data_IF_292298245086
#
_entry.id   IF_292298245086
#
_cell.length_a   1.000
_cell.length_b   1.000
_cell.length_c   1.000
_cell.angle_alpha   90.00
_cell.angle_beta   90.00
_cell.angle_gamma   90.00
#
_symmetry.space_group_name_H-M   'P 1'
#
loop_
_entity.id
_entity.type
_entity.pdbx_description
1 polymer ?
#
# COMPACT_ATOMS: atom_id res chain seq x y z
N UNK A 1 2.06 -39.91 16.49
CA UNK A 1 2.36 -38.89 17.41
C UNK A 1 2.94 -37.52 16.27
N UNK A 2 3.19 -37.55 14.85
CA UNK A 2 3.38 -36.46 14.08
C UNK A 2 1.98 -35.81 13.70
N UNK A 3 0.58 -36.21 13.38
CA UNK A 3 -0.53 -35.67 13.55
C UNK A 3 -1.26 -34.77 14.39
N UNK A 4 -0.44 -34.74 15.37
CA UNK A 4 -0.90 -34.08 17.00
C UNK A 4 -0.08 -32.61 16.49
N UNK A 5 1.63 -32.98 15.77
CA UNK A 5 2.07 -31.76 15.95
C UNK A 5 1.81 -30.68 14.54
N UNK A 6 1.37 -31.49 13.55
CA UNK A 6 0.48 -30.81 12.01
C UNK A 6 -0.66 -30.04 12.54
N UNK A 7 -1.76 -30.62 13.82
CA UNK A 7 -2.58 -29.89 13.85
C UNK A 7 -2.36 -28.68 14.77
N UNK A 8 -1.69 -28.88 15.62
CA UNK A 8 -0.62 -27.59 16.47
C UNK A 8 -0.20 -26.50 16.42
N UNK A 9 0.11 -27.00 14.95
CA UNK A 9 1.09 -25.90 13.71
C UNK A 9 -0.03 -25.34 12.80
N UNK A 10 -1.33 -26.25 12.55
CA UNK A 10 -2.56 -25.40 11.78
C UNK A 10 -2.94 -24.61 12.25
N UNK A 11 -3.28 -24.75 14.02
CA UNK A 11 -4.22 -23.85 14.54
C UNK A 11 -3.33 -22.68 15.37
N UNK A 12 -1.58 -22.72 15.22
CA UNK A 12 -0.65 -22.19 15.40
C UNK A 12 -1.06 -20.72 14.30
N UNK A 13 -1.40 -21.84 12.99
CA UNK A 13 -1.92 -20.76 11.75
C UNK A 13 -3.24 -20.33 11.35
N UNK A 14 -3.76 -20.86 12.15
CA UNK A 14 -5.74 -20.81 12.16
C UNK A 14 -5.47 -19.66 13.18
N UNK A 15 -4.81 -18.80 14.12
CA UNK A 15 -4.31 -17.26 14.47
C UNK A 15 -3.56 -16.72 13.19
N UNK A 16 -3.61 -17.19 12.30
CA UNK A 16 -2.39 -16.50 11.39
C UNK A 16 -3.55 -16.17 10.11
N UNK A 17 -5.03 -16.08 10.60
CA UNK A 17 -5.45 -15.46 9.49
C UNK A 17 -4.26 -14.18 8.46
N UNK A 18 -3.50 -13.54 8.94
CA UNK A 18 -2.67 -12.78 8.03
C UNK A 18 -1.87 -14.04 7.17
N UNK A 19 -2.01 -15.14 6.59
CA UNK A 19 -1.35 -16.21 5.79
C UNK A 19 -0.82 -15.28 4.43
N UNK A 20 -1.48 -13.87 3.54
CA UNK A 20 -0.97 -13.48 3.00
C UNK A 20 0.11 -12.41 2.65
N UNK A 21 0.21 -12.00 3.90
CA UNK A 21 1.41 -10.55 4.56
C UNK A 21 1.82 -10.44 6.08
N UNK A 22 3.25 -10.36 6.16
CA UNK A 22 3.83 -10.09 7.33
C UNK A 22 3.92 -8.39 7.84
N UNK A 23 3.21 -8.33 9.31
CA UNK A 23 3.64 -6.82 9.35
C UNK A 23 5.04 -6.43 9.74
N UNK A 24 5.74 -5.15 8.87
CA UNK A 24 7.01 -4.64 9.50
C UNK A 24 6.91 -3.31 9.91
N UNK A 25 7.34 -3.02 10.59
CA UNK A 25 7.99 -0.96 10.41
C UNK A 25 8.12 -0.37 8.91
N UNK A 26 7.86 0.24 8.95
CA UNK A 26 8.25 0.99 7.89
C UNK A 26 9.02 2.75 8.51
N UNK A 27 10.43 2.97 7.67
CA UNK A 27 10.91 4.19 7.85
C UNK A 27 10.79 5.23 7.98
N UNK A 28 10.62 6.25 9.39
CA UNK A 28 9.84 7.40 9.47
C UNK A 28 11.12 8.70 8.78
N UNK A 29 10.68 9.67 8.69
CA UNK A 29 11.57 10.98 8.39
C UNK A 29 12.64 11.23 9.75
N UNK A 30 13.76 11.62 8.93
CA UNK A 30 14.99 11.73 9.26
C UNK A 30 15.29 13.26 9.69
N UNK A 31 15.11 13.79 8.73
CA UNK A 31 15.27 15.32 8.71
C UNK A 31 14.23 16.33 8.46
N UNK A 32 14.57 17.69 8.38
CA UNK A 32 13.99 18.89 8.52
C UNK A 32 13.34 18.39 6.79
N UNK A 33 13.79 18.19 5.48
CA UNK A 33 13.31 18.31 4.58
C UNK A 33 12.81 17.33 3.42
N UNK A 34 12.39 15.50 4.95
CA UNK A 34 11.78 14.93 4.79
C UNK A 34 10.35 14.61 5.95
N UNK A 35 9.73 14.15 4.89
CA UNK A 35 7.97 13.85 5.40
C UNK A 35 7.51 12.54 5.09
N UNK A 36 7.01 11.93 6.30
CA UNK A 36 6.84 10.40 5.92
C UNK A 36 5.03 10.49 7.06
N UNK A 37 4.30 10.04 6.55
CA UNK A 37 3.00 9.19 7.64
C UNK A 37 2.71 8.05 8.01
N UNK A 38 2.28 7.94 8.94
CA UNK A 38 2.85 6.81 9.66
C UNK A 38 1.79 5.50 9.62
N UNK A 39 2.05 4.74 9.15
CA UNK A 39 1.50 3.45 8.48
C UNK A 39 2.00 2.50 8.64
N UNK A 40 1.40 1.15 8.88
CA UNK A 40 2.11 0.10 8.72
C UNK A 40 2.57 -0.54 7.41
N UNK A 41 3.76 -1.36 7.61
CA UNK A 41 4.38 -1.54 6.67
C UNK A 41 3.85 -3.12 6.34
N UNK A 42 3.43 -3.86 5.01
CA UNK A 42 3.31 -5.50 5.20
C UNK A 42 4.28 -5.65 3.81
N UNK A 43 4.93 -7.28 4.50
CA UNK A 43 5.27 -7.95 3.46
C UNK A 43 4.59 -9.20 2.72
N UNK A 44 4.46 -9.06 1.34
CA UNK A 44 3.86 -9.94 0.70
C UNK A 44 4.31 -11.37 0.85
N UNK A 45 3.25 -12.21 1.28
CA UNK A 45 3.28 -13.81 1.23
C UNK A 45 3.12 -14.77 -0.20
N UNK A 46 2.34 -14.10 -1.32
CA UNK A 46 1.79 -14.53 -2.22
C UNK A 46 2.32 -13.94 -3.58
N UNK A 47 1.94 -13.68 -4.67
CA UNK A 47 2.52 -13.49 -5.85
C UNK A 47 1.67 -12.17 -6.77
N UNK A 48 0.38 -11.90 -6.44
CA UNK A 48 -1.14 -11.78 -7.08
C UNK A 48 -1.60 -10.48 -5.80
N UNK A 49 -1.76 -10.86 -5.05
CA UNK A 49 -2.12 -9.81 -3.73
C UNK A 49 -2.05 -8.22 -3.47
N UNK A 50 -0.59 -7.47 -4.17
CA UNK A 50 -0.07 -6.09 -3.93
C UNK A 50 -0.64 -5.40 -4.02
N UNK A 51 -1.83 -5.24 -4.47
CA UNK A 51 -2.85 -4.09 -4.41
C UNK A 51 -3.43 -4.43 -3.52
N UNK A 52 -3.83 -5.40 -2.76
CA UNK A 52 -4.62 -5.37 -1.79
C UNK A 52 -3.74 -5.43 -0.21
N UNK A 53 -2.55 -5.67 -0.08
CA UNK A 53 -1.13 -5.31 0.31
C UNK A 53 -1.49 -3.69 0.41
N UNK A 54 -0.87 -3.18 -0.90
CA UNK A 54 -1.14 -1.71 -0.81
C UNK A 54 -2.46 -0.82 -0.27
N UNK A 55 -3.76 -1.14 -0.36
CA UNK A 55 -4.83 -1.01 -0.21
C UNK A 55 -5.10 -0.99 1.27
N UNK A 56 -4.60 -2.23 2.29
CA UNK A 56 -4.28 -2.42 3.63
C UNK A 56 -3.57 -1.28 4.28
N UNK A 57 -2.46 -0.97 3.88
CA UNK A 57 -1.37 -0.03 4.28
C UNK A 57 -2.11 1.27 4.42
N UNK A 58 -2.99 1.48 3.41
CA UNK A 58 -3.51 3.24 3.14
C UNK A 58 -4.43 2.71 4.29
N UNK A 59 -5.64 1.58 4.49
CA UNK A 59 -6.43 1.77 5.00
C UNK A 59 -6.04 1.83 6.44
N UNK A 60 -5.12 1.14 7.05
CA UNK A 60 -5.06 0.90 8.52
C UNK A 60 -4.45 2.23 8.84
N UNK A 61 -3.59 3.28 7.76
CA UNK A 61 -3.32 4.64 8.51
C UNK A 61 -4.50 5.38 8.98
N UNK A 62 -5.64 5.21 8.29
CA UNK A 62 -6.75 5.71 8.63
C UNK A 62 -7.55 5.27 9.72
N UNK A 63 -7.64 4.08 9.94
CA UNK A 63 -8.32 2.58 10.68
C UNK A 63 -7.29 1.64 11.15
N UNK A 64 -6.42 2.06 12.04
CA UNK A 64 -5.36 1.22 12.89
C UNK A 64 -6.27 0.10 13.09
N UNK A 65 -7.20 -0.01 13.42
CA UNK A 65 -7.94 -1.82 13.79
C UNK A 65 -8.92 -2.24 12.67
N UNK A 66 -8.34 -1.55 11.02
CA UNK A 66 -8.98 -2.71 10.09
C UNK A 66 -8.89 -3.96 10.10
N UNK A 67 -9.57 -4.56 9.68
CA UNK A 67 -9.33 -6.41 9.26
C UNK A 67 -8.88 -6.48 8.57
N UNK A 68 -7.19 -6.84 8.41
CA UNK A 68 -6.43 -7.17 7.08
C UNK A 68 -7.20 -8.38 6.42
N UNK A 69 -7.70 -9.53 6.88
CA UNK A 69 -8.03 -10.78 5.84
C UNK A 69 -9.94 -10.21 5.44
N UNK A 70 -10.49 -9.71 6.06
CA UNK A 70 -11.96 -8.99 5.75
C UNK A 70 -11.57 -7.64 4.74
N UNK A 71 -10.55 -7.03 4.68
CA UNK A 71 -10.34 -6.30 3.53
C UNK A 71 -9.82 -7.10 2.46
N UNK A 72 -8.58 -7.89 2.32
CA UNK A 72 -8.12 -8.62 1.18
C UNK A 72 -9.10 -9.69 0.75
N UNK A 73 -10.24 -9.97 1.59
CA UNK A 73 -11.07 -11.12 0.91
C UNK A 73 -12.21 -10.04 0.17
N UNK A 74 -12.32 -7.88 0.53
CA UNK A 74 -13.18 -7.69 -0.89
C UNK A 74 -12.35 -7.23 -1.16
N UNK A 75 -11.44 -7.22 -1.58
CA UNK A 75 -10.31 -6.52 -2.70
C UNK A 75 -10.70 -8.39 -3.71
N UNK A 76 -10.61 -9.16 -3.14
CA UNK A 76 -10.24 -10.20 -3.94
C UNK A 76 -9.10 -10.44 -5.28
N UNK A 77 -8.02 -10.42 -5.27
CA UNK A 77 -6.87 -10.48 -5.53
C UNK A 77 -7.18 -11.92 -6.49
N UNK A 78 -6.89 -12.01 -8.07
CA UNK A 78 -7.05 -13.05 -8.50
C UNK A 78 -5.04 -13.39 -9.10
N UNK A 79 -5.19 -14.77 -8.56
CA UNK A 79 -3.86 -15.44 -9.15
C UNK A 79 -3.01 -14.79 -10.33
N UNK A 80 -4.37 -14.94 -11.43
CA UNK A 80 -3.37 -14.73 -13.15
C UNK A 80 -3.68 -13.28 -13.32
N UNK A 81 -4.10 -12.58 -12.53
CA UNK A 81 -4.57 -11.41 -13.17
C UNK A 81 -4.20 -10.08 -11.79
N UNK A 82 -3.56 -10.87 -10.52
CA UNK A 82 -3.52 -9.46 -9.52
C UNK A 82 -4.65 -9.03 -8.87
N UNK A 83 -4.42 -7.59 -8.55
CA UNK A 83 -5.42 -6.81 -8.07
C UNK A 83 -5.76 -6.06 -9.53
N UNK A 84 -7.41 -5.90 -9.45
CA UNK A 84 -8.13 -5.12 -10.76
C UNK A 84 -8.22 -3.79 -9.60
N UNK A 85 -7.42 -2.72 -10.52
CA UNK A 85 -8.17 -1.21 -9.63
C UNK A 85 -9.27 -1.11 -8.97
N UNK A 86 -10.33 -1.07 -10.16
CA UNK A 86 -11.49 -0.81 -9.67
C UNK A 86 -12.30 -1.67 -8.23
N UNK A 87 -11.71 -2.95 -8.05
CA UNK A 87 -12.05 -3.58 -7.05
C UNK A 87 -11.13 -3.09 -5.81
N UNK A 88 -9.94 -2.98 -6.10
CA UNK A 88 -9.14 -1.52 -4.78
C UNK A 88 -9.92 -0.64 -4.64
N UNK A 89 -10.11 -0.23 -5.25
CA UNK A 89 -10.95 1.17 -5.40
C UNK A 89 -12.23 0.98 -4.56
N UNK A 90 -13.14 0.24 -5.27
CA UNK A 90 -14.73 0.10 -4.50
C UNK A 90 -14.26 -0.51 -2.82
N UNK A 91 -13.40 -1.43 -2.78
CA UNK A 91 -13.05 -2.02 -1.55
C UNK A 91 -12.53 -1.05 -0.30
N UNK A 92 -11.78 -0.30 -0.92
CA UNK A 92 -11.25 1.10 -0.03
C UNK A 92 -12.68 1.97 0.55
N UNK A 93 -13.45 2.14 -0.82
CA UNK A 93 -14.55 2.86 -0.45
C UNK A 93 -15.88 2.26 0.35
N UNK A 94 -16.21 1.07 0.18
CA UNK A 94 -17.12 0.43 0.93
C UNK A 94 -15.79 0.20 2.68
N UNK A 95 -14.38 0.65 3.10
CA UNK A 95 -14.41 0.06 3.96
C UNK A 95 -13.92 1.98 4.62
N UNK A 96 -14.93 2.71 4.10
CA UNK A 96 -14.93 4.02 4.75
C UNK A 96 -13.56 5.18 4.02
N UNK A 97 -13.17 4.83 2.70
CA UNK A 97 -12.14 5.53 2.52
C UNK A 97 -13.27 6.97 1.43
N UNK A 98 -12.35 7.71 1.36
CA UNK A 98 -12.61 8.63 -0.17
C UNK A 98 -11.65 8.64 -1.02
N UNK A 99 -11.92 7.86 -1.86
CA UNK A 99 -10.69 7.43 -2.76
C UNK A 99 -10.69 8.00 -4.20
N UNK A 100 -9.93 9.19 -4.74
CA UNK A 100 -9.82 10.28 -5.92
C UNK A 100 -8.83 9.12 -6.56
N UNK A 101 -9.44 8.76 -7.79
CA UNK A 101 -8.39 8.03 -9.20
C UNK A 101 -7.44 9.67 -9.85
N UNK A 102 -6.85 9.65 -9.49
CA UNK A 102 -5.96 10.77 -10.30
C UNK A 102 -4.96 10.42 -11.54
N UNK A 103 -4.59 10.96 -12.41
CA UNK A 103 -3.80 10.67 -13.75
C UNK A 103 -2.97 12.12 -13.35
N UNK A 104 -1.72 11.87 -14.46
CA UNK A 104 -0.51 12.92 -14.67
C UNK A 104 -0.03 13.39 -13.32
N UNK A 105 -0.12 12.86 -12.30
CA UNK A 105 0.21 13.27 -10.71
C UNK A 105 1.75 13.40 -11.00
N UNK A 106 1.95 15.06 -10.58
CA UNK A 106 3.25 15.04 -10.61
C UNK A 106 4.16 15.37 -8.85
N UNK A 107 5.46 15.41 -8.96
CA UNK A 107 6.00 15.25 -7.40
C UNK A 107 5.16 16.08 -6.71
N UNK A 108 4.70 17.73 -7.09
CA UNK A 108 4.35 18.71 -6.14
C UNK A 108 2.94 17.74 -6.10
N UNK A 109 2.17 17.14 -6.82
CA UNK A 109 0.48 16.55 -6.12
C UNK A 109 0.87 15.73 -5.30
N UNK A 110 2.31 14.18 -5.22
CA UNK A 110 2.48 13.40 -4.27
C UNK A 110 3.05 14.31 -3.18
N UNK A 111 3.57 15.29 -3.16
CA UNK A 111 4.15 15.98 -1.90
C UNK A 111 2.51 16.99 -1.15
N UNK A 112 2.07 17.10 -2.12
CA UNK A 112 0.70 17.94 -1.40
C UNK A 112 -0.53 16.74 -0.73
N UNK A 113 -0.51 15.83 -1.36
CA UNK A 113 -1.12 14.85 -0.77
C UNK A 113 -0.34 14.40 0.70
N UNK A 114 0.84 13.88 0.45
CA UNK A 114 1.73 13.71 1.94
C UNK A 114 1.08 14.91 2.84
N UNK A 115 1.55 15.63 2.33
CA UNK A 115 1.08 17.17 3.69
C UNK A 115 -0.26 17.47 4.02
N UNK A 116 -1.46 17.01 2.83
CA UNK A 116 -2.75 16.63 3.40
C UNK A 116 -2.66 15.37 4.06
N UNK A 117 -2.26 14.87 4.89
CA UNK A 117 -2.00 13.34 5.35
C UNK A 117 -3.02 12.34 4.37
N UNK A 118 -2.41 12.17 3.04
CA UNK A 118 -3.07 11.38 2.21
C UNK A 118 -1.93 10.03 1.29
N UNK A 119 -1.97 8.99 2.14
CA UNK A 119 -1.14 8.33 1.21
C UNK A 119 -1.84 8.07 -0.25
N UNK A 120 -0.76 7.83 -1.16
CA UNK A 120 -1.17 7.42 -2.65
C UNK A 120 -0.54 6.61 -3.17
N UNK A 121 -1.46 5.47 -3.78
CA UNK A 121 -1.41 4.03 -4.11
C UNK A 121 -1.34 4.21 -5.30
N UNK A 122 0.04 4.25 -6.10
CA UNK A 122 0.55 4.29 -7.22
C UNK A 122 0.73 2.66 -8.12
N UNK A 123 1.06 2.38 -9.04
CA UNK A 123 1.96 1.24 -9.69
C UNK A 123 2.86 1.73 -10.35
N UNK A 124 3.79 0.86 -10.02
CA UNK A 124 5.43 0.95 -10.72
C UNK A 124 5.75 -0.36 -11.48
N UNK A 125 6.77 -0.40 -12.47
CA UNK A 125 6.76 -1.24 -13.49
C UNK A 125 8.79 -1.88 -12.50
N UNK A 126 8.20 -2.99 -12.84
CA UNK A 126 9.84 -3.54 -12.17
C UNK A 126 11.27 -3.43 -13.53
N UNK A 127 11.86 -2.95 -13.64
CA UNK A 127 12.91 -2.69 -14.22
C UNK A 127 13.53 -3.76 -14.59
N UNK A 128 13.68 -4.63 -16.06
CA UNK A 128 13.65 -6.41 -16.11
C UNK A 128 12.83 -6.88 -16.03
N UNK A 129 11.42 -7.09 -15.14
CA UNK A 129 10.15 -7.66 -15.57
C UNK A 129 9.53 -6.83 -16.46
N UNK A 130 8.48 -7.90 -16.62
CA UNK A 130 7.66 -7.17 -17.10
C UNK A 130 5.76 -7.78 -16.47
N UNK A 131 6.92 -6.93 -15.22
CA UNK A 131 5.34 -6.72 -14.30
C UNK A 131 5.57 -5.63 -13.47
N UNK A 132 4.27 -5.11 -13.26
CA UNK A 132 3.85 -4.09 -12.51
C UNK A 132 3.21 -4.50 -10.99
N UNK A 133 3.72 -3.58 -9.87
CA UNK A 133 3.55 -3.35 -8.94
C UNK A 133 2.73 -2.62 -8.14
N UNK A 134 2.00 -2.88 -7.65
CA UNK A 134 1.16 -1.77 -6.47
C UNK A 134 1.65 -1.52 -4.93
N UNK A 135 2.33 0.02 -5.15
CA UNK A 135 3.22 0.45 -4.01
C UNK A 135 2.14 1.38 -3.20
N UNK A 136 2.89 2.14 -1.94
CA UNK A 136 2.29 3.25 -1.55
C UNK A 136 3.29 4.32 -1.37
N UNK A 137 3.06 5.57 -2.00
CA UNK A 137 3.93 6.23 -1.40
C UNK A 137 3.25 6.99 -0.01
N UNK A 138 3.72 6.88 0.81
CA UNK A 138 3.72 7.53 2.23
C UNK A 138 4.65 8.60 2.94
N UNK A 139 5.49 9.37 1.74
CA UNK A 139 6.57 10.22 2.36
C UNK A 139 7.22 10.42 0.73
N UNK A 140 8.04 11.70 1.46
CA UNK A 140 8.96 12.42 0.55
C UNK A 140 9.99 13.40 1.00
N UNK A 141 11.29 13.58 0.26
CA UNK A 141 11.85 14.81 0.41
C UNK A 141 12.41 15.45 -0.68
N UNK A 142 12.56 16.71 -0.07
CA UNK A 142 13.34 17.79 -0.88
C UNK A 142 14.15 17.57 -1.28
N UNK A 143 15.47 17.63 -0.37
CA UNK A 143 17.01 17.98 -0.49
C UNK A 143 17.64 16.68 -0.37
N UNK A 144 17.98 15.56 -1.05
CA UNK A 144 17.70 15.96 -3.23
C UNK A 144 16.09 15.16 -3.02
N UNK A 145 15.24 15.52 -4.16
CA UNK A 145 14.17 15.13 -4.62
C UNK A 145 13.89 13.55 -4.34
N UNK A 146 13.05 12.96 -3.57
CA UNK A 146 13.08 11.29 -3.36
C UNK A 146 11.57 10.67 -3.09
N UNK A 147 11.19 9.97 -3.39
CA UNK A 147 9.66 9.19 -2.73
C UNK A 147 10.34 7.98 -1.59
N UNK A 148 9.25 8.22 -0.89
CA UNK A 148 9.33 7.19 -0.07
C UNK A 148 7.97 6.26 -0.31
N UNK A 149 8.76 4.88 -0.55
CA UNK A 149 7.49 4.04 -1.14
C UNK A 149 7.77 2.92 -0.09
N UNK A 150 6.38 2.11 0.19
CA UNK A 150 5.88 1.03 0.97
C UNK A 150 5.98 -0.06 -0.31
N UNK A 151 6.78 -1.01 -0.49
CA UNK A 151 6.84 -2.11 -1.43
C UNK A 151 6.16 -3.23 -0.30
N UNK A 152 5.64 -4.21 -1.04
CA UNK A 152 5.34 -4.78 -0.40
C UNK A 152 6.08 -6.54 -0.66
N UNK A 153 7.49 -5.94 -1.31
CA UNK A 153 8.38 -7.30 -1.96
C UNK A 153 9.60 -7.31 -0.77
N UNK A 154 9.50 -8.34 -0.18
CA UNK A 154 10.92 -9.13 0.28
C UNK A 154 12.39 -8.95 -0.46
N UNK A 155 13.07 -8.28 0.08
CA UNK A 155 13.90 -7.85 1.27
C UNK A 155 13.52 -6.64 1.68
N UNK A 156 12.81 -5.45 1.46
CA UNK A 156 12.77 -4.18 1.60
C UNK A 156 11.18 -3.87 1.31
N UNK A 157 10.35 -3.79 2.55
CA UNK A 157 9.37 -3.20 2.58
C UNK A 157 9.26 -1.51 2.34
N UNK A 158 10.45 -0.84 2.43
CA UNK A 158 10.28 1.13 2.59
C UNK A 158 11.66 0.74 1.45
N UNK A 159 11.22 1.46 0.25
CA UNK A 159 12.53 2.00 -0.45
C UNK A 159 12.44 3.68 -0.64
N UNK A 160 13.25 4.24 -0.55
CA UNK A 160 13.41 5.57 -0.53
C UNK A 160 14.32 5.73 -2.07
N UNK A 161 13.52 5.85 -2.59
CA UNK A 161 13.86 6.39 -4.27
C UNK A 161 14.42 8.00 -4.98
N UNK A 162 15.34 7.98 -5.36
CA UNK A 162 15.26 9.42 -6.22
C UNK A 162 14.42 9.57 -6.72
N UNK A 163 13.56 10.91 -7.06
CA UNK A 163 12.14 11.30 -8.13
C UNK A 163 12.62 10.94 -9.20
N UNK A 164 14.12 11.36 -10.24
CA UNK A 164 14.80 10.77 -11.40
C UNK A 164 14.64 8.98 -11.47
N UNK A 165 15.05 8.35 -10.55
CA UNK A 165 15.03 7.07 -10.22
C UNK A 165 13.36 6.46 -10.39
N UNK A 166 12.52 7.23 -9.77
CA UNK A 166 11.16 6.68 -9.13
C UNK A 166 10.55 7.26 -10.77
N UNK A 167 10.51 8.39 -11.49
CA UNK A 167 9.61 8.76 -12.84
C UNK A 167 9.90 7.81 -13.80
N UNK A 168 10.70 6.78 -13.73
CA UNK A 168 11.35 6.00 -15.11
C UNK A 168 10.53 4.55 -14.29
N UNK A 169 10.01 3.95 -13.35
CA UNK A 169 9.86 3.24 -12.84
C UNK A 169 8.18 2.99 -12.52
N UNK A 170 7.77 4.56 -12.64
CA UNK A 170 6.24 4.98 -12.21
C UNK A 170 5.64 4.94 -13.49
N UNK A 171 4.08 4.13 -13.54
CA UNK A 171 3.24 4.50 -14.36
C UNK A 171 3.81 5.65 -15.76
N UNK A 172 3.65 5.09 -17.05
CA UNK A 172 3.60 6.73 -17.78
C UNK A 172 3.26 7.93 -17.76
N UNK A 173 1.96 7.78 -17.23
CA UNK A 173 0.50 8.73 -17.04
C UNK A 173 1.14 9.20 -15.42
N UNK A 174 1.60 8.73 -14.23
CA UNK A 174 1.98 9.55 -13.12
C UNK A 174 0.24 8.97 -12.79
N UNK A 175 -0.23 7.89 -12.87
CA UNK A 175 -1.54 7.63 -12.19
C UNK A 175 -1.42 7.34 -10.78
N UNK A 176 -2.58 7.68 -9.78
CA UNK A 176 -2.45 7.35 -8.44
C UNK A 176 -3.86 7.29 -8.21
N UNK A 177 -4.32 6.53 -6.91
CA UNK A 177 -5.08 6.59 -5.87
C UNK A 177 -4.98 7.62 -5.18
N UNK A 178 -5.65 8.88 -4.63
CA UNK A 178 -5.07 9.43 -3.45
C UNK A 178 -6.43 9.21 -2.72
N UNK A 179 -6.18 8.20 -1.17
CA UNK A 179 -7.08 7.89 -0.03
C UNK A 179 -6.80 9.25 0.97
N UNK A 180 -8.13 9.23 1.30
CA UNK A 180 -8.54 10.50 2.20
C UNK A 180 -9.45 9.75 3.24
N UNK A 181 -9.71 10.23 4.37
CA UNK A 181 -11.00 9.79 5.45
C UNK A 181 -12.06 10.82 4.79
N UNK A 182 -12.87 9.89 4.88
CA UNK A 182 -14.68 10.12 4.57
C UNK A 182 -14.85 11.45 5.20
N UNK A 183 -15.03 12.37 4.79
CA UNK A 183 -16.51 13.25 5.49
C UNK A 183 -16.87 12.74 5.83
N UNK A 184 -17.31 12.32 7.42
CA UNK A 184 -18.65 11.86 8.21
C UNK A 184 -20.09 13.68 7.37
N UNK A 185 -20.38 12.65 7.27
CA UNK A 185 -21.84 13.39 6.57
C UNK A 185 -22.33 14.13 8.04
N UNK A 186 -22.18 15.03 8.83
CA UNK A 186 -22.97 15.37 9.89
C UNK A 186 -24.42 14.88 9.40
N UNK A 187 -25.18 14.69 10.25
CA UNK A 187 -26.57 14.49 10.03
C UNK A 187 -26.93 15.09 10.03
N UNK A 188 -28.20 14.98 8.78
CA UNK A 188 -29.61 15.81 9.12
C UNK A 188 -30.32 15.68 9.69
#
# INVERSE_FOLDING_TARGET
>A
MLTKLFTTVLDAISGWTDCVATRVPLRRACGPDEVTLGLPGYVQLDSYGCGAIAGIMALKHFKPRASFTAFYGRVSPFPENGTATYRLIRALRQSGLRVSERHDLSFADLCAAIDAGSPVIVVVHNPGADDTYWVVVYGYGRRPKRVFLATNGFPMVTNVVLLSRFARIWSPHGNGLVCAKSKRRRGA
#
